data_IF_941728166297
#
_entry.id   IF_941728166297
#
_cell.length_a   1.000
_cell.length_b   1.000
_cell.length_c   1.000
_cell.angle_alpha   90.00
_cell.angle_beta   90.00
_cell.angle_gamma   90.00
#
_symmetry.space_group_name_H-M   'P 1'
#
loop_
_entity.id
_entity.type
_entity.pdbx_description
1 polymer ?
#
# COMPACT_ATOMS: atom_id res chain seq x y z
N UNK A 1 7.84 2.05 -20.47
CA UNK A 1 8.48 0.76 -20.51
C UNK A 1 9.21 0.23 -21.74
N UNK A 2 10.33 -0.01 -21.58
CA UNK A 2 10.61 -0.89 -22.93
C UNK A 2 10.40 -2.01 -22.79
N UNK A 3 9.62 -1.83 -24.52
CA UNK A 3 8.53 -2.79 -24.87
C UNK A 3 7.01 -2.69 -24.81
N UNK A 4 6.54 -1.40 -24.35
CA UNK A 4 4.98 -0.85 -24.55
C UNK A 4 4.22 -1.77 -25.35
N UNK A 5 4.31 -2.06 -26.18
CA UNK A 5 3.56 -3.23 -27.67
C UNK A 5 3.22 -4.41 -26.65
N UNK A 6 3.95 -4.91 -26.35
CA UNK A 6 3.52 -6.34 -25.45
C UNK A 6 2.43 -6.17 -24.08
N UNK A 7 2.72 -5.02 -23.33
CA UNK A 7 1.99 -5.13 -22.06
C UNK A 7 0.54 -4.46 -22.73
N UNK A 8 0.61 -3.68 -23.82
CA UNK A 8 -0.63 -3.08 -24.69
C UNK A 8 -1.72 -4.05 -24.80
N UNK A 9 -1.05 -5.53 -25.62
CA UNK A 9 -1.56 -6.16 -26.02
C UNK A 9 -2.20 -7.25 -24.90
N UNK A 10 -1.25 -7.24 -23.74
CA UNK A 10 -1.71 -8.12 -22.96
C UNK A 10 -2.53 -7.67 -21.99
N UNK A 11 -2.92 -6.38 -21.76
CA UNK A 11 -4.04 -5.60 -21.04
C UNK A 11 -4.98 -5.60 -22.27
N UNK A 12 -5.09 -5.63 -23.16
CA UNK A 12 -6.26 -5.75 -24.03
C UNK A 12 -6.73 -7.11 -24.80
N UNK A 13 -6.12 -7.79 -24.03
CA UNK A 13 -6.21 -9.25 -23.83
C UNK A 13 -6.99 -9.68 -22.67
N UNK A 14 -7.39 -8.61 -21.52
CA UNK A 14 -7.82 -8.68 -20.29
C UNK A 14 -9.16 -8.74 -20.65
N UNK A 15 -10.47 -9.04 -20.07
CA UNK A 15 -12.18 -9.27 -20.26
C UNK A 15 -11.76 -8.41 -19.06
N UNK A 16 -11.43 -7.99 -18.26
CA UNK A 16 -11.62 -6.19 -17.59
C UNK A 16 -9.96 -5.85 -16.99
N UNK A 17 -10.15 -4.64 -16.88
CA UNK A 17 -8.90 -4.04 -16.71
C UNK A 17 -9.38 -3.07 -15.72
N UNK A 18 -9.04 -3.30 -14.35
CA UNK A 18 -9.20 -1.98 -12.89
C UNK A 18 -7.52 -0.71 -13.17
N UNK A 19 -7.56 -0.06 -13.08
CA UNK A 19 -6.28 0.76 -12.78
C UNK A 19 -6.45 1.92 -11.45
N UNK A 20 -5.45 1.57 -10.62
CA UNK A 20 -5.52 2.56 -9.27
C UNK A 20 -4.75 3.63 -9.75
N UNK A 21 -5.01 5.01 -10.02
CA UNK A 21 -4.20 5.66 -10.45
C UNK A 21 -4.21 7.43 -9.67
N UNK A 22 -3.14 8.15 -9.77
CA UNK A 22 -3.48 9.28 -9.40
C UNK A 22 -3.82 10.71 -10.21
N UNK A 23 -2.94 10.07 -11.19
CA UNK A 23 -2.95 10.88 -12.72
C UNK A 23 -3.89 10.07 -13.78
N UNK A 24 -5.24 11.36 -14.00
CA UNK A 24 -6.75 10.97 -14.92
C UNK A 24 -5.83 10.07 -16.40
N UNK A 25 -4.78 11.11 -16.86
CA UNK A 25 -4.51 10.58 -18.32
C UNK A 25 -3.13 10.55 -18.41
N UNK A 26 -3.15 8.81 -18.25
CA UNK A 26 -1.76 8.01 -18.65
C UNK A 26 -1.50 6.93 -19.63
N UNK A 27 -0.86 6.20 -20.08
CA UNK A 27 -0.83 5.21 -21.42
C UNK A 27 -1.83 4.53 -20.81
N UNK A 28 -1.65 3.91 -19.23
CA UNK A 28 -2.46 2.84 -18.46
C UNK A 28 -3.74 3.41 -18.08
N UNK A 29 -4.38 4.38 -17.83
CA UNK A 29 -5.69 4.53 -17.51
C UNK A 29 -6.37 4.67 -18.59
N UNK A 30 -6.05 5.03 -19.90
CA UNK A 30 -6.67 4.79 -21.38
C UNK A 30 -6.68 3.15 -21.12
N UNK A 31 -6.09 2.20 -21.18
CA UNK A 31 -6.43 0.49 -21.02
C UNK A 31 -7.56 0.19 -20.36
N UNK A 32 -7.95 1.13 -19.53
CA UNK A 32 -8.71 0.80 -18.13
C UNK A 32 -10.29 0.66 -18.55
N UNK A 33 -11.20 -0.42 -18.05
CA UNK A 33 -12.45 -0.59 -18.17
C UNK A 33 -12.84 0.33 -17.20
N UNK A 34 -12.11 0.43 -15.40
CA UNK A 34 -12.47 0.93 -14.81
C UNK A 34 -11.14 1.51 -14.01
N UNK A 35 -11.38 2.87 -13.91
CA UNK A 35 -10.22 3.55 -12.74
C UNK A 35 -10.88 4.32 -11.94
N UNK A 36 -9.93 3.70 -10.40
CA UNK A 36 -10.13 4.38 -9.31
C UNK A 36 -9.24 5.08 -9.07
N UNK A 37 -9.82 6.45 -8.20
CA UNK A 37 -8.95 7.21 -8.39
C UNK A 37 -7.86 7.46 -6.92
N UNK A 38 -7.02 7.02 -7.48
CA UNK A 38 -6.03 7.37 -5.84
C UNK A 38 -5.33 8.39 -5.18
N UNK A 39 -5.08 8.13 -4.23
CA UNK A 39 -4.03 9.64 -3.50
C UNK A 39 -3.08 9.79 -3.89
N UNK A 40 -2.41 10.75 -4.60
CA UNK A 40 -0.38 11.16 -4.86
C UNK A 40 -0.06 10.98 -3.54
N UNK A 41 1.14 10.74 -3.48
CA UNK A 41 2.48 11.38 -2.44
C UNK A 41 2.03 11.96 -1.43
N UNK A 42 1.69 13.19 -1.27
CA UNK A 42 1.95 14.42 -0.50
C UNK A 42 0.19 14.09 0.31
N UNK A 43 -0.71 13.43 -0.93
CA UNK A 43 -2.05 13.14 -0.28
C UNK A 43 -2.70 11.60 0.86
N UNK A 44 -1.28 11.63 1.04
CA UNK A 44 -1.91 10.26 2.02
C UNK A 44 -0.99 9.95 2.88
N UNK A 45 -1.33 9.43 4.12
CA UNK A 45 -0.78 8.75 5.27
C UNK A 45 -0.18 6.95 5.12
N UNK A 46 1.58 6.75 5.00
CA UNK A 46 1.74 5.39 5.11
C UNK A 46 3.07 5.10 5.70
N UNK A 47 3.91 3.93 5.29
CA UNK A 47 5.57 3.76 5.76
C UNK A 47 5.75 3.76 4.19
N UNK A 48 7.16 4.38 4.23
CA UNK A 48 8.12 4.03 3.07
C UNK A 48 9.53 3.03 3.04
N UNK A 49 9.63 2.53 2.14
CA UNK A 49 11.42 1.95 2.35
C UNK A 49 11.82 2.23 1.56
N UNK A 50 13.01 3.02 1.99
CA UNK A 50 13.92 3.52 0.85
C UNK A 50 15.26 2.63 0.83
N UNK A 51 16.15 3.21 0.04
CA UNK A 51 16.80 1.94 -0.92
C UNK A 51 18.13 1.37 0.60
N UNK A 52 18.20 2.18 1.84
CA UNK A 52 19.05 1.73 2.67
C UNK A 52 18.24 0.86 3.51
N UNK A 53 17.19 0.63 3.43
CA UNK A 53 16.40 -0.11 4.18
C UNK A 53 15.43 0.53 5.17
N UNK A 54 15.53 1.46 5.12
CA UNK A 54 15.24 2.35 6.24
C UNK A 54 13.66 2.65 5.87
N UNK A 55 12.44 1.81 7.22
CA UNK A 55 11.56 2.43 6.82
C UNK A 55 11.13 3.87 7.80
N UNK A 56 10.56 4.75 7.01
CA UNK A 56 10.02 6.03 7.45
C UNK A 56 8.58 6.01 7.38
N UNK A 57 8.20 7.24 8.65
CA UNK A 57 6.15 7.30 8.05
C UNK A 57 6.44 8.23 7.30
N UNK A 58 5.58 8.04 6.63
CA UNK A 58 5.28 9.43 5.53
C UNK A 58 3.74 9.75 6.36
N UNK A 59 3.55 11.29 6.50
CA UNK A 59 2.44 11.18 6.33
C UNK A 59 1.66 12.07 5.66
N UNK A 60 0.56 12.54 5.59
CA UNK A 60 -0.09 13.04 4.70
C UNK A 60 0.10 14.31 5.03
N UNK A 61 0.22 15.65 3.70
CA UNK A 61 0.71 17.18 4.10
C UNK A 61 -0.27 17.55 3.08
N UNK A 62 -1.06 17.07 2.41
CA UNK A 62 -1.93 17.80 1.51
C UNK A 62 -3.59 17.03 1.63
N UNK A 63 -5.05 17.59 1.51
CA UNK A 63 -5.83 17.09 1.74
C UNK A 63 -6.33 16.10 0.39
N UNK A 64 -7.17 15.20 0.25
CA UNK A 64 -7.66 14.29 -0.98
C UNK A 64 -8.08 15.42 -1.99
N UNK A 65 -7.62 15.06 -2.75
CA UNK A 65 -8.57 16.08 -4.52
C UNK A 65 -9.56 15.25 -4.48
N UNK A 66 -10.84 16.02 -4.45
CA UNK A 66 -12.18 14.96 -5.10
C UNK A 66 -11.99 13.83 -3.98
N UNK A 67 -12.97 12.92 -5.08
CA UNK A 67 -13.25 11.32 -4.69
C UNK A 67 -11.93 10.49 -4.65
N UNK A 68 -10.34 11.34 -4.43
CA UNK A 68 -9.67 9.79 -4.40
C UNK A 68 -9.05 9.79 -2.85
N UNK A 69 -9.15 8.53 -2.86
CA UNK A 69 -8.52 7.58 -1.65
C UNK A 69 -7.72 7.22 -1.23
N UNK A 70 -6.51 6.63 -0.57
CA UNK A 70 -5.64 5.54 -0.44
C UNK A 70 -5.41 4.68 -1.00
N UNK A 71 -4.48 3.78 -1.91
CA UNK A 71 -4.68 2.43 -2.03
C UNK A 71 -5.52 1.21 -1.41
N UNK A 72 -4.66 1.89 -0.21
CA UNK A 72 -4.83 0.34 1.19
C UNK A 72 -6.75 0.73 1.00
N UNK A 73 -7.42 1.91 1.35
CA UNK A 73 -8.76 1.90 1.29
C UNK A 73 -9.46 0.93 -0.05
N UNK A 74 -8.71 1.61 -1.12
CA UNK A 74 -9.66 0.94 -2.24
C UNK A 74 -9.35 -0.30 -2.46
N UNK A 75 -8.11 -1.19 -1.96
CA UNK A 75 -8.26 -2.54 -1.89
C UNK A 75 -9.47 -3.08 -0.99
N UNK A 76 -9.47 -2.90 0.52
CA UNK A 76 -10.02 -3.05 1.66
C UNK A 76 -11.18 -3.10 0.96
N UNK A 77 -11.98 -1.99 0.13
CA UNK A 77 -12.99 -1.63 -0.24
C UNK A 77 -13.79 -2.30 -1.14
N UNK A 78 -13.05 -3.10 -2.13
CA UNK A 78 -12.88 -4.32 -2.45
C UNK A 78 -13.06 -5.59 -2.43
N UNK A 79 -11.97 -6.00 -1.26
CA UNK A 79 -12.31 -6.99 -0.44
C UNK A 79 -13.39 -7.15 0.10
N UNK A 80 -13.95 -5.73 0.89
CA UNK A 80 -15.36 -6.28 2.02
C UNK A 80 -16.21 -6.19 0.62
N UNK A 81 -16.54 -5.66 -0.66
CA UNK A 81 -17.77 -5.89 -1.34
C UNK A 81 -17.43 -7.41 -2.15
N UNK A 82 -16.54 -8.19 -1.97
CA UNK A 82 -16.22 -9.27 -2.35
C UNK A 82 -16.44 -10.41 -1.60
N UNK A 83 -16.53 -9.75 -0.57
CA UNK A 83 -17.61 -11.20 0.43
C UNK A 83 -16.56 -11.33 1.77
N UNK A 84 -15.22 -10.49 2.24
CA UNK A 84 -13.85 -10.49 2.53
C UNK A 84 -13.98 -9.96 3.54
N UNK A 85 -15.15 -9.32 4.22
CA UNK A 85 -14.89 -8.00 5.04
C UNK A 85 -14.37 -8.13 6.45
N UNK A 86 -13.85 -9.62 6.89
CA UNK A 86 -13.98 -9.47 7.86
C UNK A 86 -12.30 -9.67 7.93
N UNK A 87 -11.60 -9.95 6.79
CA UNK A 87 -10.20 -9.59 6.27
C UNK A 87 -9.73 -8.30 6.24
N UNK A 88 -10.54 -7.60 5.96
CA UNK A 88 -9.99 -6.26 5.02
C UNK A 88 -10.97 -4.79 5.72
N UNK A 89 -11.36 -5.43 6.94
CA UNK A 89 -11.73 -4.51 8.33
C UNK A 89 -10.97 -3.51 8.67
N UNK A 90 -9.62 -3.08 7.87
CA UNK A 90 -8.64 -1.69 8.12
C UNK A 90 -9.42 -0.60 8.40
N UNK A 91 -9.21 0.46 9.32
CA UNK A 91 -9.26 1.47 9.82
C UNK A 91 -8.86 2.78 9.42
N UNK A 92 -7.73 2.19 9.30
CA UNK A 92 -6.31 2.91 9.32
C UNK A 92 -5.12 2.38 8.93
N UNK A 93 -3.73 3.45 7.64
CA UNK A 93 -2.93 3.03 7.55
C UNK A 93 -1.91 1.92 8.60
N UNK A 94 -1.61 1.84 9.85
CA UNK A 94 -0.97 1.53 10.87
C UNK A 94 -1.58 0.04 11.48
N UNK A 95 -2.57 -0.19 11.15
CA UNK A 95 -3.36 -1.65 11.21
C UNK A 95 -2.79 -2.70 10.06
N UNK A 96 -2.69 -1.88 9.09
CA UNK A 96 -1.82 -2.34 7.68
C UNK A 96 -0.71 -2.95 7.71
N UNK A 97 0.24 -1.74 8.53
CA UNK A 97 1.58 -1.70 9.01
C UNK A 97 1.93 -3.06 9.93
N UNK A 98 0.90 -2.95 10.89
CA UNK A 98 1.02 -4.05 11.95
C UNK A 98 0.90 -5.44 11.72
N UNK A 99 -0.04 -5.52 10.31
CA UNK A 99 0.18 -6.46 9.33
C UNK A 99 1.20 -7.04 9.15
N UNK A 100 1.64 -6.40 8.03
CA UNK A 100 2.58 -6.62 7.43
C UNK A 100 3.81 -7.01 8.54
N UNK A 101 4.40 -6.22 9.30
CA UNK A 101 5.06 -6.30 10.64
C UNK A 101 5.14 -7.91 10.93
N UNK A 102 4.13 -7.80 11.37
CA UNK A 102 3.38 -9.65 11.62
C UNK A 102 3.82 -10.87 10.85
N UNK A 103 3.44 -10.69 9.10
CA UNK A 103 3.38 -11.20 8.29
C UNK A 103 5.50 -11.55 7.92
N UNK A 104 5.98 -10.93 8.75
CA UNK A 104 7.46 -10.71 8.43
C UNK A 104 7.86 -11.45 9.20
N UNK A 105 7.42 -12.22 10.49
CA UNK A 105 7.52 -13.29 11.50
C UNK A 105 7.33 -14.29 11.20
N UNK A 106 6.34 -14.66 10.30
CA UNK A 106 5.86 -15.98 9.99
C UNK A 106 6.61 -16.59 9.95
N UNK A 107 7.14 -17.71 10.19
CA UNK A 107 8.22 -18.47 10.27
C UNK A 107 9.58 -17.97 10.07
N UNK A 108 9.70 -16.44 11.10
CA UNK A 108 10.77 -15.76 10.95
C UNK A 108 11.03 -15.48 12.25
N UNK A 109 10.39 -16.20 13.41
CA UNK A 109 10.62 -15.98 14.57
C UNK A 109 11.83 -15.93 15.06
N UNK A 110 13.03 -16.86 14.53
CA UNK A 110 14.80 -16.61 14.96
C UNK A 110 15.61 -15.80 14.42
N UNK A 111 14.42 -14.32 13.74
CA UNK A 111 15.40 -13.94 13.11
C UNK A 111 16.82 -14.00 11.86
N UNK A 112 16.33 -15.12 11.15
CA UNK A 112 17.04 -15.95 10.10
C UNK A 112 16.74 -15.37 8.60
N UNK A 113 15.79 -15.06 8.61
CA UNK A 113 16.11 -13.36 6.84
C UNK A 113 15.63 -12.10 7.77
N UNK A 114 16.72 -11.29 6.69
CA UNK A 114 16.95 -9.95 6.77
C UNK A 114 16.12 -9.38 6.87
N UNK A 115 14.44 -9.29 6.66
CA UNK A 115 13.31 -8.92 6.81
C UNK A 115 12.56 -9.63 8.38
N UNK A 116 13.03 -8.98 9.08
CA UNK A 116 11.81 -9.03 10.44
C UNK A 116 11.79 -8.06 11.22
N UNK A 117 10.38 -7.42 11.48
CA UNK A 117 9.89 -5.94 11.82
C UNK A 117 9.03 -6.86 13.43
N UNK A 118 9.74 -7.78 13.62
CA UNK A 118 9.32 -8.45 15.61
C UNK A 118 8.89 -7.55 16.43
N UNK A 119 9.82 -6.19 16.45
CA UNK A 119 9.89 -5.24 17.41
C UNK A 119 8.74 -4.15 17.04
N UNK A 120 8.49 -4.27 15.96
CA UNK A 120 6.98 -3.09 15.53
C UNK A 120 5.99 -3.88 15.73
N UNK A 121 5.68 -5.42 15.62
CA UNK A 121 4.53 -5.96 15.69
C UNK A 121 3.56 -5.42 16.62
N UNK A 122 3.59 -5.05 17.66
CA UNK A 122 2.70 -4.55 18.38
C UNK A 122 2.78 -2.68 18.90
N UNK A 123 3.11 -2.00 17.70
CA UNK A 123 3.12 -0.81 17.53
C UNK A 123 1.60 -0.17 17.86
N UNK A 124 1.58 0.79 19.02
CA UNK A 124 0.15 0.97 19.09
C UNK A 124 -0.17 2.41 17.93
N UNK A 125 -1.52 2.86 17.88
CA UNK A 125 -1.92 3.92 17.07
C UNK A 125 -0.80 5.34 17.34
N UNK A 126 -0.62 5.62 18.63
CA UNK A 126 0.73 6.46 18.85
C UNK A 126 1.36 6.48 18.41
N UNK A 127 2.50 5.18 18.36
CA UNK A 127 3.59 4.94 18.38
C UNK A 127 4.06 5.03 16.50
N UNK A 128 2.78 4.43 15.58
CA UNK A 128 2.89 4.70 14.60
C UNK A 128 2.38 5.98 13.70
N UNK A 129 2.12 7.12 14.86
CA UNK A 129 2.29 8.75 14.71
C UNK A 129 3.55 9.00 14.57
N UNK A 130 4.30 8.57 15.15
CA UNK A 130 5.53 9.52 15.21
C UNK A 130 6.58 9.01 14.01
N UNK A 131 7.65 9.64 13.70
CA UNK A 131 8.48 10.11 12.86
C UNK A 131 9.78 8.85 12.15
N UNK A 132 10.00 8.06 13.17
CA UNK A 132 11.39 7.40 13.16
C UNK A 132 10.38 6.04 13.74
N UNK A 133 10.36 4.83 12.49
CA UNK A 133 10.16 3.78 13.29
C UNK A 133 11.87 2.98 13.38
N UNK A 134 12.59 2.86 13.86
CA UNK A 134 14.05 2.40 13.84
C UNK A 134 13.52 0.80 14.07
N UNK A 135 14.17 0.12 13.26
CA UNK A 135 13.89 -0.89 12.43
C UNK A 135 15.88 -1.68 12.98
N UNK A 136 16.24 -1.35 14.38
CA UNK A 136 17.50 -1.62 14.75
C UNK A 136 18.07 -1.35 15.99
N UNK A 137 17.53 -2.82 16.84
CA UNK A 137 18.57 -3.34 18.00
C UNK A 137 17.47 -5.14 17.88
N UNK A 138 18.41 -5.82 17.78
CA UNK A 138 18.94 -6.82 18.16
C UNK A 138 20.42 -7.73 17.29
#
# INVERSE_FOLDING_TARGET
MPDSAKIEAALKACPFVVVSDCIADTATTRMADLLLPAQGWSEKSGTVTNSERRISRQRRVLPSPGMAKPDWWIVSQVGQRMGFGEAFDYLHEGEIFREYAKLTTLENSNGERDLNLIGLTQLDDQATASSALNSGQS
#
